data_IF_552378902191
#
_entry.id   IF_552378902191
#
_cell.length_a   1.000
_cell.length_b   1.000
_cell.length_c   1.000
_cell.angle_alpha   90.00
_cell.angle_beta   90.00
_cell.angle_gamma   90.00
#
_symmetry.space_group_name_H-M   'P 1'
#
loop_
_entity.id
_entity.type
_entity.pdbx_description
1 polymer ?
#
# COMPACT_ATOMS: atom_id res chain seq x y z
N UNK A 1 2.94 -0.69 1.97
CA UNK A 1 2.28 0.59 1.90
C UNK A 1 2.05 1.20 0.86
N UNK A 2 0.73 0.92 0.05
CA UNK A 2 0.28 1.28 -1.34
C UNK A 2 0.14 2.69 -0.88
N UNK A 3 -0.12 3.36 -0.66
CA UNK A 3 0.33 5.26 -0.88
C UNK A 3 1.46 5.35 -1.13
N UNK A 4 2.51 5.34 -0.77
CA UNK A 4 3.90 4.95 -0.73
C UNK A 4 4.30 4.78 -2.24
N UNK A 5 3.89 3.20 -2.94
CA UNK A 5 3.86 3.20 -4.29
C UNK A 5 3.22 3.90 -4.74
N UNK A 6 1.99 4.67 -4.75
CA UNK A 6 1.31 5.88 -6.07
C UNK A 6 2.38 6.77 -6.06
N UNK A 7 2.63 7.28 -4.80
CA UNK A 7 3.78 8.57 -4.64
C UNK A 7 4.85 8.03 -5.69
N UNK A 8 5.66 7.14 -5.53
CA UNK A 8 6.70 7.02 -6.27
C UNK A 8 6.30 6.25 -8.04
N UNK A 9 5.16 6.05 -8.18
CA UNK A 9 4.49 5.77 -9.11
C UNK A 9 4.32 7.33 -10.27
N UNK A 10 4.00 7.99 -9.32
CA UNK A 10 3.75 9.61 -10.12
C UNK A 10 4.86 10.24 -9.89
N UNK A 11 6.00 9.74 -9.60
CA UNK A 11 7.53 10.61 -9.97
C UNK A 11 7.94 11.15 -8.45
N UNK A 12 7.17 11.20 -7.66
CA UNK A 12 7.82 11.64 -6.18
C UNK A 12 8.58 10.96 -5.47
N UNK A 13 9.55 11.07 -5.21
CA UNK A 13 10.71 10.63 -4.15
C UNK A 13 10.68 10.83 -2.86
N UNK A 14 9.49 9.77 -2.86
CA UNK A 14 9.25 10.19 -0.86
C UNK A 14 9.82 8.65 0.05
N UNK A 15 11.08 9.24 0.64
CA UNK A 15 11.95 8.40 1.54
C UNK A 15 10.67 8.01 3.03
N UNK A 16 11.02 6.40 2.97
CA UNK A 16 9.98 5.83 3.62
C UNK A 16 10.13 5.88 5.74
N UNK A 17 11.37 6.73 5.71
CA UNK A 17 11.45 7.11 6.95
C UNK A 17 11.01 7.78 7.67
N UNK A 18 11.07 9.62 7.29
CA UNK A 18 10.40 10.69 7.71
C UNK A 18 8.52 10.23 7.49
N UNK A 19 7.90 9.45 6.40
CA UNK A 19 6.48 8.80 6.57
C UNK A 19 6.29 8.32 7.48
N UNK A 20 7.50 7.05 8.15
CA UNK A 20 6.48 5.89 9.48
C UNK A 20 6.85 6.87 9.99
N UNK A 21 7.80 7.64 10.71
CA UNK A 21 8.31 8.42 11.95
C UNK A 21 6.91 9.50 12.55
N UNK A 22 6.54 10.20 11.27
CA UNK A 22 5.55 11.44 11.36
C UNK A 22 3.97 10.60 11.38
N UNK A 23 3.48 9.11 10.76
CA UNK A 23 2.24 8.72 11.20
C UNK A 23 2.65 7.78 12.37
N UNK A 24 3.44 7.35 12.90
CA UNK A 24 3.58 6.88 13.93
C UNK A 24 3.85 7.92 15.09
N UNK A 25 4.06 8.82 15.31
CA UNK A 25 4.21 9.69 15.90
C UNK A 25 2.69 10.37 16.24
N UNK A 26 2.10 10.52 15.38
CA UNK A 26 1.07 10.97 15.18
C UNK A 26 -0.45 10.09 15.94
N UNK A 27 -0.11 8.85 15.39
CA UNK A 27 -0.52 7.53 16.22
C UNK A 27 -0.29 7.77 17.67
N UNK A 28 1.07 7.65 17.60
CA UNK A 28 0.76 7.79 19.43
C UNK A 28 0.75 9.02 20.00
N UNK A 29 0.21 9.95 19.71
CA UNK A 29 0.11 10.96 20.11
C UNK A 29 -1.90 11.19 20.09
N UNK A 30 -2.20 10.53 18.79
CA UNK A 30 -3.59 10.25 19.18
C UNK A 30 -4.13 9.13 19.62
N UNK A 31 -3.38 8.25 20.02
CA UNK A 31 -3.71 7.01 20.99
C UNK A 31 -4.71 7.41 21.81
N UNK A 32 -4.47 8.05 22.62
CA UNK A 32 -5.22 8.42 23.86
C UNK A 32 -6.97 8.47 23.80
N UNK A 33 -7.47 9.35 21.98
CA UNK A 33 -8.13 9.96 21.97
C UNK A 33 -8.96 8.68 21.26
N UNK A 34 -8.63 7.36 21.15
CA UNK A 34 -9.22 6.30 20.23
C UNK A 34 -8.75 6.26 18.95
N UNK A 35 -7.92 7.26 18.90
CA UNK A 35 -7.46 6.87 17.26
C UNK A 35 -6.62 5.80 16.78
N UNK A 36 -7.31 5.21 15.29
CA UNK A 36 -6.06 3.83 14.71
C UNK A 36 -4.98 4.75 14.50
N UNK A 37 -4.64 3.52 13.78
CA UNK A 37 -2.87 3.95 13.03
C UNK A 37 -3.45 4.74 12.08
N UNK A 38 -2.68 5.77 11.86
CA UNK A 38 -2.32 6.78 10.71
C UNK A 38 -1.26 6.06 10.04
N UNK A 39 -1.84 5.89 8.19
CA UNK A 39 -1.10 5.60 7.36
C UNK A 39 -1.29 6.23 6.07
N UNK A 40 -0.62 6.42 4.99
CA UNK A 40 -0.46 6.54 3.88
C UNK A 40 -1.60 6.32 2.72
N UNK A 41 -2.74 7.20 2.96
CA UNK A 41 -4.28 6.64 1.97
C UNK A 41 -3.96 6.66 0.81
N UNK A 42 -3.87 5.62 0.34
CA UNK A 42 -3.37 5.41 -1.11
C UNK A 42 -4.24 6.04 -2.16
N UNK A 43 -6.05 6.38 -1.87
CA UNK A 43 -7.17 6.52 -2.46
C UNK A 43 -6.85 8.49 -2.80
N UNK A 44 -6.15 9.19 -1.78
CA UNK A 44 -6.29 10.38 -1.41
C UNK A 44 -5.12 10.78 -1.82
N UNK A 45 -3.82 10.13 -1.75
CA UNK A 45 -2.88 9.75 -2.74
C UNK A 45 -3.04 10.28 -4.27
N UNK A 46 -3.55 8.87 -4.64
CA UNK A 46 -3.70 9.14 -6.00
C UNK A 46 -3.96 10.28 -7.05
N UNK A 47 -5.72 10.37 -6.21
CA UNK A 47 -6.32 12.07 -6.55
C UNK A 47 -5.59 13.40 -6.71
N UNK A 48 -4.34 13.64 -5.16
CA UNK A 48 -3.72 14.75 -4.92
C UNK A 48 -2.50 14.23 -5.75
N UNK A 49 -1.97 13.34 -6.67
CA UNK A 49 -0.94 13.22 -7.43
C UNK A 49 -1.27 13.09 -8.57
N UNK A 50 -1.98 13.16 -8.95
CA UNK A 50 -2.64 13.09 -10.37
C UNK A 50 -3.04 14.40 -11.39
N UNK A 51 -2.76 13.91 -13.07
CA UNK A 51 -2.55 14.99 -13.52
C UNK A 51 -4.06 16.18 -13.29
N UNK A 52 -4.75 15.77 -13.50
CA UNK A 52 -5.88 16.86 -12.87
C UNK A 52 -5.70 17.36 -12.00
N UNK A 53 -4.75 17.45 -10.43
CA UNK A 53 -4.88 18.00 -9.23
C UNK A 53 -3.85 19.46 -9.38
N UNK A 54 -2.80 19.43 -10.90
CA UNK A 54 -2.02 20.37 -10.87
C UNK A 54 -1.88 20.06 -12.44
N UNK A 55 -1.21 20.90 -13.50
CA UNK A 55 -0.44 20.56 -14.76
C UNK A 55 1.09 20.63 -14.42
N UNK A 56 2.02 21.27 -13.37
CA UNK A 56 3.15 21.42 -12.68
C UNK A 56 3.07 20.24 -11.17
N UNK A 57 3.76 19.56 -11.86
CA UNK A 57 3.98 18.50 -10.55
C UNK A 57 4.83 19.49 -9.10
N UNK A 58 5.03 20.43 -9.03
CA UNK A 58 5.67 20.32 -7.54
C UNK A 58 4.35 21.54 -7.33
N UNK A 59 3.14 21.92 -7.88
CA UNK A 59 2.13 22.38 -7.38
C UNK A 59 1.02 21.45 -6.65
N UNK A 60 1.48 20.36 -7.16
CA UNK A 60 0.35 19.27 -6.71
C UNK A 60 -0.30 18.90 -5.17
N UNK A 61 0.98 19.35 -4.13
CA UNK A 61 0.79 19.82 -2.56
C UNK A 61 -0.51 20.51 -2.24
N UNK A 62 -1.18 21.15 -3.09
CA UNK A 62 -1.80 22.36 -2.96
C UNK A 62 -3.36 21.10 -2.73
N UNK A 63 -3.20 20.28 -3.67
CA UNK A 63 -4.10 19.15 -3.77
C UNK A 63 -4.77 18.43 -2.33
N UNK A 64 -3.63 18.07 -1.59
CA UNK A 64 -3.50 17.13 -0.72
C UNK A 64 -3.66 18.37 0.48
N UNK A 65 -3.13 19.77 0.37
CA UNK A 65 -3.38 20.53 1.42
C UNK A 65 -5.09 20.75 1.77
N UNK A 66 -5.63 21.31 0.45
CA UNK A 66 -7.02 21.75 0.68
C UNK A 66 -7.88 20.36 1.15
N UNK A 67 -7.22 19.36 0.40
CA UNK A 67 -8.18 17.64 0.92
C UNK A 67 -7.59 17.59 2.96
N UNK A 68 -6.71 17.37 2.97
CA UNK A 68 -6.37 17.51 4.32
C UNK A 68 -6.98 19.01 5.31
N UNK A 69 -7.30 19.83 4.83
CA UNK A 69 -8.13 20.61 5.36
C UNK A 69 -9.89 20.46 5.63
N UNK A 70 -10.34 20.08 4.35
CA UNK A 70 -11.57 19.70 4.47
C UNK A 70 -11.53 18.70 5.02
N UNK A 71 -11.19 17.46 5.66
CA UNK A 71 -10.95 16.37 6.02
C UNK A 71 -11.24 16.48 7.63
N UNK A 72 -9.93 17.58 7.63
CA UNK A 72 -10.63 18.17 9.27
C UNK A 72 -11.99 18.33 9.82
N UNK A 73 -12.09 19.30 9.13
CA UNK A 73 -13.65 20.23 8.57
C UNK A 73 -15.00 19.31 8.95
N UNK A 74 -14.80 17.99 8.08
CA UNK A 74 -15.71 16.81 7.83
C UNK A 74 -15.71 16.12 9.23
N UNK A 75 -14.18 16.29 9.85
CA UNK A 75 -13.68 15.63 11.37
C UNK A 75 -14.50 16.11 12.30
N UNK A 76 -14.39 17.33 12.38
CA UNK A 76 -14.81 18.14 13.28
C UNK A 76 -16.46 17.74 13.59
N UNK A 77 -17.43 17.73 12.22
CA UNK A 77 -18.80 17.42 12.24
C UNK A 77 -18.61 15.66 12.07
N UNK A 78 -17.81 14.98 12.14
CA UNK A 78 -17.93 13.76 12.50
C UNK A 78 -19.17 12.77 12.86
N UNK A 79 -19.70 13.00 13.82
CA UNK A 79 -20.74 12.94 14.85
C UNK A 79 -21.61 13.03 13.86
N UNK A 80 -22.48 13.99 13.25
CA UNK A 80 -23.14 14.41 12.48
C UNK A 80 -22.85 13.91 11.16
N UNK A 81 -22.09 13.85 10.82
CA UNK A 81 -21.68 13.10 9.18
C UNK A 81 -22.14 11.65 9.64
N UNK A 82 -21.64 10.86 10.74
CA UNK A 82 -22.00 9.21 11.12
C UNK A 82 -23.49 8.99 11.18
N UNK A 83 -24.15 9.85 11.71
CA UNK A 83 -25.46 10.05 11.74
C UNK A 83 -26.49 10.08 10.82
N UNK A 84 -25.78 11.04 9.33
CA UNK A 84 -26.23 11.30 8.09
C UNK A 84 -25.93 9.75 7.16
N UNK A 85 -25.02 9.41 7.59
CA UNK A 85 -24.84 8.00 6.79
C UNK A 85 -25.58 6.90 7.39
N UNK A 86 -25.99 6.69 8.88
CA UNK A 86 -26.72 5.89 9.23
C UNK A 86 -28.51 6.12 8.63
N UNK A 87 -28.43 7.41 8.24
CA UNK A 87 -29.93 7.24 7.58
C UNK A 87 -30.02 6.90 5.99
N UNK A 88 -29.02 6.45 5.47
CA UNK A 88 -28.51 5.41 4.05
C UNK A 88 -28.37 4.20 4.31
N UNK A 89 -29.05 3.38 3.52
CA UNK A 89 -29.42 1.77 3.33
C UNK A 89 -27.74 1.39 3.47
N UNK A 90 -27.67 0.33 4.15
CA UNK A 90 -26.50 -0.24 4.05
C UNK A 90 -25.60 -0.72 3.38
N UNK A 91 -26.49 -1.39 2.10
CA UNK A 91 -26.05 -1.57 0.50
C UNK A 91 -25.62 -0.57 0.15
N UNK A 92 -26.07 1.22 0.39
CA UNK A 92 -25.23 2.07 -0.44
C UNK A 92 -24.11 2.64 -0.27
N UNK A 93 -24.19 2.79 0.78
CA UNK A 93 -22.83 2.70 1.62
C UNK A 93 -21.97 1.54 1.27
N UNK A 94 -22.08 0.40 1.50
CA UNK A 94 -21.03 -0.58 0.90
C UNK A 94 -20.61 -0.48 -0.56
N UNK A 95 -21.79 -0.21 -1.32
CA UNK A 95 -21.50 -0.21 -3.31
C UNK A 95 -20.41 0.81 -3.12
N UNK A 96 -21.09 2.27 -2.53
CA UNK A 96 -20.00 3.23 -2.79
C UNK A 96 -18.86 3.51 -2.52
N UNK A 97 -18.34 2.19 -1.10
CA UNK A 97 -17.02 2.01 -0.80
C UNK A 97 -16.50 1.53 -1.32
N UNK A 98 -16.93 -0.18 -2.05
CA UNK A 98 -16.51 -0.74 -3.11
C UNK A 98 -16.33 -0.01 -4.76
N UNK A 99 -17.05 0.70 -5.12
CA UNK A 99 -16.65 1.57 -6.37
C UNK A 99 -15.73 2.36 -5.78
N UNK A 100 -15.67 3.38 -5.16
CA UNK A 100 -13.98 4.05 -4.55
C UNK A 100 -12.82 2.82 -4.17
N UNK A 101 -13.11 1.83 -3.79
CA UNK A 101 -11.73 0.94 -4.10
C UNK A 101 -11.08 0.28 -5.03
N UNK A 102 -12.11 0.19 -6.34
CA UNK A 102 -11.64 -0.82 -7.32
C UNK A 102 -10.80 -0.26 -8.34
N UNK A 103 -10.41 1.56 -8.53
CA UNK A 103 -9.44 2.02 -8.41
C UNK A 103 -7.68 1.82 -7.87
N UNK A 104 -8.09 1.82 -7.24
CA UNK A 104 -6.72 1.76 -5.92
C UNK A 104 -6.40 -0.08 -6.07
N UNK A 105 -7.58 -0.87 -5.81
CA UNK A 105 -6.94 -2.24 -6.07
C UNK A 105 -6.64 -2.61 -7.58
N UNK A 106 -7.09 -2.24 -8.58
CA UNK A 106 -7.09 -2.35 -9.88
C UNK A 106 -5.04 -1.90 -9.71
N UNK A 107 -5.12 -0.90 -9.70
CA UNK A 107 -3.43 -0.22 -9.92
C UNK A 107 -2.64 -0.89 -8.78
N UNK A 108 -2.90 -1.37 -7.45
CA UNK A 108 -2.42 -2.39 -6.42
C UNK A 108 -2.20 -3.29 -7.44
N UNK A 109 -2.70 -4.16 -7.74
CA UNK A 109 -2.72 -5.45 -8.58
C UNK A 109 -1.70 -5.44 -9.59
N UNK A 110 -2.22 -4.71 -10.39
CA UNK A 110 -1.69 -4.76 -12.13
C UNK A 110 -0.15 -4.15 -11.58
N UNK A 111 0.47 -3.06 -10.60
CA UNK A 111 2.03 -2.99 -9.98
C UNK A 111 2.62 -4.55 -9.40
N UNK A 112 1.79 -5.10 -8.70
CA UNK A 112 2.14 -6.53 -7.94
C UNK A 112 2.20 -7.72 -8.80
N UNK A 113 1.62 -7.78 -10.01
CA UNK A 113 1.34 -8.59 -11.26
C UNK A 113 2.46 -8.05 -12.13
N UNK A 114 3.23 -6.88 -12.34
CA UNK A 114 4.49 -6.71 -13.53
C UNK A 114 5.03 -7.22 -13.71
N UNK A 115 5.78 -8.30 -12.53
CA UNK A 115 6.83 -9.07 -12.84
C UNK A 115 6.48 -10.86 -12.81
N UNK A 116 6.89 -11.35 -13.85
CA UNK A 116 6.53 -12.89 -14.04
C UNK A 116 7.22 -13.49 -13.16
N UNK A 117 7.51 -13.39 -12.36
CA UNK A 117 8.35 -13.91 -11.41
C UNK A 117 7.94 -14.11 -10.19
N UNK A 118 6.91 -12.93 -9.75
CA UNK A 118 6.57 -12.94 -8.66
C UNK A 118 4.84 -12.84 -9.06
N UNK A 119 4.30 -12.81 -10.03
CA UNK A 119 3.10 -12.78 -10.38
C UNK A 119 2.55 -13.44 -9.62
N UNK A 120 2.60 -15.44 -9.54
CA UNK A 120 2.12 -16.36 -8.51
C UNK A 120 1.85 -16.11 -7.60
N UNK A 121 2.98 -15.73 -6.93
CA UNK A 121 3.25 -15.62 -5.60
C UNK A 121 2.12 -13.84 -5.16
N UNK A 122 2.24 -13.07 -5.64
CA UNK A 122 1.30 -11.93 -5.66
C UNK A 122 0.00 -12.53 -5.89
N UNK A 123 -0.72 -13.39 -6.75
CA UNK A 123 -1.98 -13.98 -7.37
C UNK A 123 -2.49 -14.55 -5.70
N UNK A 124 -1.82 -15.76 -5.16
CA UNK A 124 -1.94 -16.41 -4.05
C UNK A 124 -2.02 -15.15 -2.67
N UNK A 125 -1.51 -14.45 -2.84
CA UNK A 125 -1.77 -13.28 -1.93
C UNK A 125 -2.77 -12.86 -1.64
N UNK A 126 -3.35 -12.49 -2.76
CA UNK A 126 -4.52 -11.54 -3.28
C UNK A 126 -5.66 -12.15 -2.58
N UNK A 127 -5.63 -13.66 -3.03
CA UNK A 127 -6.57 -14.62 -3.30
C UNK A 127 -6.94 -14.69 -1.79
N UNK A 128 -5.76 -15.06 -0.97
CA UNK A 128 -5.75 -15.89 0.09
C UNK A 128 -6.22 -14.63 1.12
N UNK A 129 -5.65 -12.96 1.17
CA UNK A 129 -6.45 -11.93 1.68
C UNK A 129 -8.09 -11.59 1.53
N UNK A 130 -8.32 -11.97 0.12
CA UNK A 130 -9.29 -11.83 -0.54
C UNK A 130 -10.50 -13.28 0.58
N UNK A 131 -9.78 -14.16 0.87
CA UNK A 131 -11.08 -16.06 1.50
C UNK A 131 -11.32 -14.98 2.91
N UNK A 132 -10.85 -14.05 3.63
CA UNK A 132 -10.69 -13.37 4.56
C UNK A 132 -10.93 -14.29 5.79
N UNK A 133 -10.00 -15.28 5.68
CA UNK A 133 -9.58 -16.13 6.57
C UNK A 133 -8.90 -15.84 8.12
N UNK A 134 -9.94 -15.73 9.06
CA UNK A 134 -9.12 -15.31 10.31
C UNK A 134 -8.52 -16.42 11.28
N UNK A 135 -7.84 -16.34 11.59
CA UNK A 135 -7.36 -17.32 12.45
C UNK A 135 -6.44 -16.06 13.81
N UNK A 136 -6.33 -16.80 14.92
CA UNK A 136 -6.43 -16.24 16.05
C UNK A 136 -6.55 -14.86 16.29
N UNK A 137 -7.78 -14.62 16.03
CA UNK A 137 -8.26 -13.16 15.78
C UNK A 137 -7.29 -12.08 15.21
N UNK A 138 -6.63 -12.52 14.30
CA UNK A 138 -6.07 -11.69 13.17
C UNK A 138 -6.58 -12.37 11.59
N UNK A 139 -7.05 -10.98 11.40
CA UNK A 139 -8.15 -10.63 9.69
C UNK A 139 -7.25 -11.63 8.68
N UNK A 140 -7.76 -11.74 7.45
CA UNK A 140 -7.08 -12.18 6.24
C UNK A 140 -6.31 -11.51 5.31
N UNK A 141 -6.48 -10.04 5.54
CA UNK A 141 -5.25 -9.86 4.84
C UNK A 141 -3.42 -9.85 6.16
N UNK A 142 -3.43 -10.16 7.00
CA UNK A 142 -2.25 -10.49 7.41
C UNK A 142 -1.88 -11.87 7.03
N UNK A 143 -2.70 -13.18 7.05
CA UNK A 143 -2.83 -14.56 6.92
C UNK A 143 -2.18 -14.33 5.48
N UNK A 144 -2.50 -13.76 4.43
CA UNK A 144 -2.89 -13.88 2.74
C UNK A 144 -1.66 -13.32 2.45
N UNK A 145 -0.86 -12.40 3.18
CA UNK A 145 0.53 -12.14 3.44
C UNK A 145 1.24 -12.88 3.49
N UNK A 146 1.14 -13.58 4.75
CA UNK A 146 1.76 -14.59 5.37
C UNK A 146 2.25 -15.70 4.06
N UNK A 147 1.11 -16.40 3.65
CA UNK A 147 1.01 -17.64 2.65
C UNK A 147 1.71 -16.77 1.25
N UNK A 148 1.02 -16.02 0.93
CA UNK A 148 1.77 -15.16 -0.22
C UNK A 148 3.22 -15.26 0.30
N UNK A 149 3.93 -14.62 1.11
CA UNK A 149 5.19 -14.89 1.37
C UNK A 149 6.13 -16.12 1.34
N UNK A 150 5.41 -17.28 1.81
CA UNK A 150 5.57 -18.42 1.74
C UNK A 150 5.39 -19.02 -0.01
N UNK A 151 4.51 -18.40 -0.55
CA UNK A 151 4.42 -19.48 -1.61
C UNK A 151 5.50 -18.69 -2.63
N UNK A 152 6.07 -17.46 -2.41
CA UNK A 152 7.18 -16.06 -3.15
C UNK A 152 8.41 -17.70 -2.98
N UNK A 153 8.79 -17.87 -1.81
CA UNK A 153 9.81 -18.55 -1.22
C UNK A 153 10.22 -19.31 -1.54
N UNK A 154 8.59 -20.46 -1.97
CA UNK A 154 8.59 -21.97 -2.52
C UNK A 154 9.20 -21.53 -4.06
N UNK A 155 8.49 -20.40 -4.58
CA UNK A 155 7.98 -20.49 -6.41
C UNK A 155 9.56 -19.52 -6.63
N UNK A 156 10.20 -19.01 -5.92
CA UNK A 156 11.55 -18.26 -6.46
C UNK A 156 12.51 -18.51 -5.66
N UNK A 157 12.54 -19.56 -4.39
CA UNK A 157 13.66 -19.66 -3.61
C UNK A 157 14.64 -21.21 -4.59
N UNK A 158 15.27 -20.11 -5.68
CA UNK A 158 16.40 -20.90 -6.20
C UNK A 158 17.54 -20.81 -5.12
N UNK A 159 17.96 -21.15 -4.20
CA UNK A 159 19.49 -21.53 -3.30
C UNK A 159 20.79 -20.47 -4.18
N UNK A 160 20.98 -19.56 -3.88
CA UNK A 160 22.12 -19.12 -4.79
C UNK A 160 23.18 -19.99 -5.09
N UNK A 161 23.29 -21.12 -6.50
CA UNK A 161 24.20 -22.17 -6.62
C UNK A 161 25.33 -21.63 -6.23
N UNK A 162 26.37 -21.80 -5.25
CA UNK A 162 27.63 -21.08 -5.13
C UNK A 162 28.66 -21.58 -6.24
N UNK A 163 28.65 -21.23 -7.45
CA UNK A 163 29.63 -21.29 -8.17
C UNK A 163 30.82 -21.77 -7.45
N UNK A 164 31.16 -23.09 -7.65
CA UNK A 164 32.68 -23.63 -7.36
C UNK A 164 33.77 -22.74 -8.33
N UNK A 165 34.04 -22.25 -7.21
CA UNK A 165 35.67 -21.54 -7.27
C UNK A 165 36.36 -22.29 -8.37
N UNK A 166 36.20 -21.98 -9.82
CA UNK A 166 37.44 -22.91 -10.47
C UNK A 166 38.48 -22.41 -10.15
N UNK A 167 39.41 -23.19 -9.31
CA UNK A 167 40.86 -23.16 -9.02
C UNK A 167 41.06 -24.32 -9.68
N UNK A 168 41.46 -23.51 -11.17
CA UNK A 168 42.21 -24.41 -12.11
C UNK A 168 42.94 -23.98 -13.20
N UNK A 169 44.60 -23.34 -12.78
CA UNK A 169 45.64 -23.26 -13.17
C UNK A 169 45.47 -22.60 -14.88
N UNK A 170 46.16 -20.82 -14.85
CA UNK A 170 47.54 -20.94 -15.98
C UNK A 170 48.25 -19.70 -15.75
N UNK A 171 49.96 -20.40 -15.21
CA UNK A 171 50.94 -19.84 -15.31
C UNK A 171 51.20 -19.66 -16.90
N UNK A 172 51.26 -18.49 -16.81
CA UNK A 172 52.86 -17.97 -17.95
C UNK A 172 52.51 -16.78 -17.78
N UNK A 173 53.54 -15.84 -17.22
CA UNK A 173 54.10 -14.38 -17.96
C UNK A 173 55.21 -15.11 -18.48
N UNK A 174 56.50 -13.79 -18.69
CA UNK A 174 57.80 -14.01 -18.99
C UNK A 174 58.18 -14.56 -20.68
N UNK A 175 58.06 -14.23 -21.50
CA UNK A 175 59.19 -13.07 -21.65
C UNK A 175 60.83 -13.40 -21.95
#
# INVERSE_FOLDING_TARGET
MPGMLVLRNDGFKASANPIVTVTGLGSLLMAPFGSHAFNIAAITAAICTGKEAHEELAKRWIAAVAAGVFYILVGVFGVTLAALFMAFPATFISTLAGLALLGTIGGSLATAMADAKTREASLITFLAAAANISLLGIGGAFWGLVIGLGAYAVLNGRLPRRERAGVIGASNGEG
#
